data_IF_515803599381
#
_entry.id   IF_515803599381
#
_cell.length_a   1.000
_cell.length_b   1.000
_cell.length_c   1.000
_cell.angle_alpha   90.00
_cell.angle_beta   90.00
_cell.angle_gamma   90.00
#
_symmetry.space_group_name_H-M   'P 1'
#
loop_
_entity.id
_entity.type
_entity.pdbx_description
1 polymer ?
#
# COMPACT_ATOMS: atom_id res chain seq x y z
N UNK A 1 -23.15 10.57 5.37
CA UNK A 1 -22.45 9.61 6.18
C UNK A 1 -22.01 8.33 5.23
N UNK A 2 -20.48 8.14 5.40
CA UNK A 2 -20.14 7.43 5.19
C UNK A 2 -19.70 6.02 5.43
N UNK A 3 -20.45 5.42 5.25
CA UNK A 3 -20.10 4.04 6.14
C UNK A 3 -18.26 3.49 5.92
N UNK A 4 -17.59 3.23 7.15
CA UNK A 4 -16.56 1.99 7.10
C UNK A 4 -17.46 0.88 6.43
N UNK A 5 -16.38 0.37 5.98
CA UNK A 5 -17.05 -0.75 5.23
C UNK A 5 -15.99 -1.64 5.91
N UNK A 6 -16.88 -3.16 6.73
CA UNK A 6 -15.70 -4.42 6.84
C UNK A 6 -15.16 -5.06 5.64
N UNK A 7 -14.31 -5.86 6.35
CA UNK A 7 -13.32 -6.75 5.77
C UNK A 7 -14.59 -7.66 4.33
N UNK A 8 -16.37 -7.96 4.72
CA UNK A 8 -16.46 -8.74 4.24
C UNK A 8 -17.21 -8.28 3.12
N UNK A 9 -17.57 -6.51 3.05
CA UNK A 9 -17.97 -5.43 1.54
C UNK A 9 -16.88 -4.82 1.15
N UNK A 10 -15.40 -5.65 1.76
CA UNK A 10 -14.31 -4.70 0.95
C UNK A 10 -14.35 -4.76 -0.57
N UNK A 11 -14.44 -3.39 -1.19
CA UNK A 11 -13.82 -4.08 -2.98
C UNK A 11 -12.13 -3.72 -3.31
N UNK A 12 -11.70 -4.26 -4.06
CA UNK A 12 -10.24 -4.56 -4.69
C UNK A 12 -10.77 -4.49 -6.08
N UNK A 13 -9.59 -4.01 -6.60
CA UNK A 13 -8.88 -4.16 -7.87
C UNK A 13 -8.21 -5.07 -8.35
N UNK A 14 -8.24 -6.07 -9.45
CA UNK A 14 -7.76 -7.57 -9.21
C UNK A 14 -5.85 -6.86 -10.19
N UNK A 15 -4.93 -6.99 -10.12
CA UNK A 15 -3.85 -6.26 -10.67
C UNK A 15 -2.81 -7.53 -10.79
N UNK A 16 -3.20 -8.65 -11.50
CA UNK A 16 -2.74 -9.75 -12.22
C UNK A 16 -2.33 -10.82 -10.96
N UNK A 17 -1.21 -10.41 -10.28
CA UNK A 17 -0.14 -11.36 -9.20
C UNK A 17 -0.35 -10.52 -7.69
N UNK A 18 -1.60 -9.49 -7.59
CA UNK A 18 -2.60 -8.99 -6.03
C UNK A 18 -3.58 -8.50 -6.40
N UNK A 19 -4.13 -7.58 -5.45
CA UNK A 19 -5.44 -7.11 -5.25
C UNK A 19 -5.13 -5.32 -4.42
N UNK A 20 -5.31 -5.02 -4.68
CA UNK A 20 -5.58 -3.28 -4.43
C UNK A 20 -6.44 -2.64 -3.71
N UNK A 21 -6.33 -2.83 -2.51
CA UNK A 21 -7.58 -2.16 -1.75
C UNK A 21 -7.20 -0.27 -1.18
N UNK A 22 -8.22 0.50 -1.57
CA UNK A 22 -8.40 1.53 -1.27
C UNK A 22 -8.92 1.49 0.56
N UNK A 23 -7.85 2.35 1.15
CA UNK A 23 -7.63 2.68 2.43
C UNK A 23 -8.97 3.58 2.87
N UNK A 24 -9.30 4.54 2.20
CA UNK A 24 -10.36 5.21 2.29
C UNK A 24 -11.67 4.29 2.61
N UNK A 25 -12.10 3.30 2.58
CA UNK A 25 -12.97 2.36 2.89
C UNK A 25 -13.10 1.67 3.92
N UNK A 26 -11.57 1.97 4.68
CA UNK A 26 -11.70 1.51 6.17
C UNK A 26 -11.57 2.27 7.06
N UNK A 27 -11.60 3.70 6.99
CA UNK A 27 -10.97 4.87 7.92
C UNK A 27 -11.60 6.03 7.03
N UNK A 28 -11.77 7.15 7.33
CA UNK A 28 -12.18 8.60 7.10
C UNK A 28 -11.26 9.13 7.54
N UNK A 29 -10.31 8.46 8.04
CA UNK A 29 -9.06 9.87 8.83
C UNK A 29 -8.44 10.51 7.02
N UNK A 30 -7.79 11.68 6.79
CA UNK A 30 -7.52 12.29 6.20
C UNK A 30 -6.55 11.95 5.52
N UNK A 31 -5.27 10.72 6.43
CA UNK A 31 -4.30 10.38 5.80
C UNK A 31 -4.40 9.52 5.01
N UNK A 32 -5.68 9.03 5.12
CA UNK A 32 -6.15 7.38 4.27
C UNK A 32 -6.59 7.74 3.24
N UNK A 33 -6.99 8.64 2.97
CA UNK A 33 -7.76 9.24 1.69
C UNK A 33 -7.05 8.59 0.22
N UNK A 34 -6.09 9.35 0.06
CA UNK A 34 -5.42 9.02 -1.33
C UNK A 34 -4.57 7.90 -1.29
N UNK A 35 -4.17 7.09 -0.37
CA UNK A 35 -3.32 5.95 -0.30
C UNK A 35 -4.53 4.54 -0.45
N UNK A 36 -3.93 3.45 -0.77
CA UNK A 36 -4.58 2.19 -0.73
C UNK A 36 -3.26 0.62 -0.75
N UNK A 37 -3.36 -0.15 -0.22
CA UNK A 37 -2.31 -1.12 -0.36
C UNK A 37 -2.44 -2.26 -1.34
N UNK A 38 -1.35 -2.41 -2.08
CA UNK A 38 -1.39 -3.32 -3.30
C UNK A 38 -0.54 -4.97 -2.12
N UNK A 39 -1.30 -5.87 -2.26
CA UNK A 39 -1.45 -7.07 -1.75
C UNK A 39 -0.63 -8.13 -2.98
N UNK A 40 0.32 -8.38 -3.28
CA UNK A 40 1.18 -9.53 -3.68
C UNK A 40 0.84 -10.53 -2.87
N UNK A 41 0.42 -11.54 -3.71
CA UNK A 41 0.55 -13.14 -3.43
C UNK A 41 0.50 -14.13 -4.14
N UNK A 42 1.76 -14.98 -3.54
CA UNK A 42 2.45 -16.15 -4.72
C UNK A 42 2.17 -17.16 -3.74
N UNK A 43 1.31 -18.32 -4.20
CA UNK A 43 1.44 -19.95 -3.75
C UNK A 43 3.36 -20.32 -3.71
N UNK A 44 3.88 -20.18 -1.83
CA UNK A 44 4.72 -21.29 -2.27
C UNK A 44 4.37 -22.79 -2.09
N UNK A 45 5.26 -23.79 -2.95
CA UNK A 45 4.87 -25.05 -2.58
C UNK A 45 5.33 -25.42 -1.74
N UNK A 46 6.81 -25.02 -1.28
CA UNK A 46 7.58 -25.87 -0.17
C UNK A 46 7.05 -25.40 1.14
N UNK A 47 6.44 -24.33 1.78
CA UNK A 47 5.69 -24.16 2.70
C UNK A 47 4.33 -24.50 2.52
N UNK A 48 3.51 -24.69 1.04
CA UNK A 48 2.07 -24.94 1.49
C UNK A 48 1.57 -23.65 1.73
N UNK A 49 2.08 -22.37 1.09
CA UNK A 49 1.39 -21.24 2.36
C UNK A 49 1.31 -20.29 1.11
N UNK A 50 0.63 -19.37 0.85
CA UNK A 50 0.75 -17.88 0.53
C UNK A 50 1.68 -17.18 1.23
N UNK A 51 2.63 -16.29 0.11
CA UNK A 51 3.68 -15.42 0.78
C UNK A 51 2.91 -14.40 0.11
N UNK A 52 2.27 -13.31 1.43
CA UNK A 52 2.07 -12.08 1.01
C UNK A 52 2.69 -11.22 1.09
N UNK A 53 2.85 -10.13 0.14
CA UNK A 53 3.66 -9.05 0.48
C UNK A 53 2.93 -7.63 -0.10
N UNK A 54 2.72 -6.70 1.06
CA UNK A 54 1.80 -5.73 0.90
C UNK A 54 2.89 -4.18 0.68
N UNK A 55 1.91 -3.30 -0.02
CA UNK A 55 2.62 -2.11 -0.46
C UNK A 55 1.76 -1.22 -0.29
N UNK A 56 2.32 -0.08 0.04
CA UNK A 56 1.50 1.36 0.36
C UNK A 56 1.92 1.99 -1.14
N UNK A 57 0.39 1.96 -1.85
CA UNK A 57 0.46 3.21 -2.85
C UNK A 57 -0.27 4.26 -2.47
N UNK A 58 0.22 5.50 -3.05
CA UNK A 58 -0.22 6.93 -3.15
C UNK A 58 -1.14 7.04 -4.63
N UNK A 59 -2.45 7.41 -4.38
CA UNK A 59 -3.12 7.81 -6.17
C UNK A 59 -2.75 8.68 -7.18
N UNK A 60 -2.12 9.82 -6.38
CA UNK A 60 -1.51 10.72 -7.20
C UNK A 60 -0.27 10.87 -8.17
N UNK A 61 0.89 9.81 -7.94
CA UNK A 61 2.27 9.46 -7.98
C UNK A 61 2.20 8.13 -9.19
N UNK A 62 2.10 8.19 -10.23
CA UNK A 62 2.55 7.78 -11.51
C UNK A 62 3.70 8.08 -11.97
N UNK A 63 4.41 6.56 -12.16
CA UNK A 63 5.61 6.33 -13.17
C UNK A 63 7.04 6.97 -12.90
N UNK A 64 7.16 8.04 -12.06
CA UNK A 64 8.55 8.48 -12.39
C UNK A 64 9.50 8.00 -11.31
N UNK A 65 8.87 7.97 -9.88
CA UNK A 65 9.43 7.26 -9.04
C UNK A 65 9.44 6.18 -8.83
N UNK A 66 11.25 5.30 -8.60
CA UNK A 66 11.64 4.14 -8.50
C UNK A 66 10.98 3.80 -7.30
N UNK A 67 10.09 4.75 -6.00
CA UNK A 67 9.81 4.09 -5.04
C UNK A 67 7.86 4.28 -4.98
N UNK A 68 7.21 3.56 -6.37
CA UNK A 68 6.02 3.80 -6.21
C UNK A 68 5.39 2.80 -5.47
N UNK A 69 5.64 2.23 -4.42
CA UNK A 69 5.43 1.10 -3.53
C UNK A 69 6.56 0.77 -2.36
N UNK A 70 6.15 0.89 -1.47
CA UNK A 70 6.81 0.98 -0.06
C UNK A 70 6.44 -0.63 0.35
N UNK A 71 7.90 -1.55 0.49
CA UNK A 71 7.50 -2.68 1.30
C UNK A 71 6.86 -2.54 2.57
N UNK A 72 5.87 -3.51 2.76
CA UNK A 72 5.71 -3.84 3.70
C UNK A 72 5.91 -5.10 4.14
N UNK A 73 6.37 -5.57 5.24
CA UNK A 73 6.73 -7.26 5.23
C UNK A 73 6.26 -8.11 4.96
N UNK A 74 7.16 -9.03 4.65
CA UNK A 74 6.31 -10.45 3.67
C UNK A 74 6.07 -11.69 4.54
N UNK A 75 4.48 -12.01 4.75
CA UNK A 75 4.07 -12.96 5.64
C UNK A 75 3.71 -14.06 4.83
N UNK A 76 3.45 -15.25 5.70
CA UNK A 76 2.96 -16.72 5.18
C UNK A 76 1.81 -16.63 5.68
N UNK A 77 0.78 -16.69 4.80
CA UNK A 77 -0.73 -16.51 5.17
C UNK A 77 -1.21 -18.26 4.82
N UNK A 78 -2.07 -19.03 5.18
CA UNK A 78 -2.64 -20.41 5.02
C UNK A 78 -4.02 -19.86 4.39
N UNK A 79 -4.26 -20.77 3.16
CA UNK A 79 -5.69 -20.80 2.74
C UNK A 79 -5.76 -21.53 0.93
N UNK A 80 -6.56 -21.06 0.87
CA UNK A 80 -6.93 -21.77 -0.82
C UNK A 80 -6.85 -20.63 -2.33
N UNK A 81 -6.86 -21.35 -3.11
CA UNK A 81 -7.42 -20.26 -4.01
C UNK A 81 -8.42 -19.59 -3.79
N UNK A 82 -9.41 -19.67 -3.67
CA UNK A 82 -10.98 -19.16 -3.23
C UNK A 82 -10.73 -18.19 -2.39
N UNK A 83 -9.91 -18.65 -0.88
CA UNK A 83 -10.25 -17.90 0.35
C UNK A 83 -9.43 -17.07 0.60
N UNK A 84 -8.14 -17.09 -0.51
CA UNK A 84 -6.86 -16.25 -0.13
C UNK A 84 -7.23 -14.95 -0.29
N UNK A 85 -8.03 -13.91 -0.84
CA UNK A 85 -8.32 -12.46 -1.29
C UNK A 85 -9.25 -12.41 -0.24
N UNK A 86 -10.10 -12.96 0.68
CA UNK A 86 -11.08 -13.05 1.88
C UNK A 86 -9.82 -12.64 3.05
N UNK A 87 -8.90 -13.92 2.98
CA UNK A 87 -8.06 -13.69 3.95
C UNK A 87 -6.97 -12.33 3.91
N UNK A 88 -6.59 -12.02 2.54
CA UNK A 88 -5.91 -10.67 2.92
C UNK A 88 -7.16 -9.61 2.86
N UNK A 89 -7.73 -9.62 2.83
CA UNK A 89 -9.18 -8.48 3.08
C UNK A 89 -8.96 -7.83 4.59
N UNK A 90 -9.17 -9.36 4.94
CA UNK A 90 -9.39 -9.77 6.78
C UNK A 90 -7.91 -9.04 7.15
N UNK A 91 -6.94 -8.76 7.19
CA UNK A 91 -5.68 -9.00 7.34
C UNK A 91 -5.47 -7.56 7.07
N UNK A 92 -5.45 -6.75 6.24
CA UNK A 92 -5.68 -4.79 5.67
C UNK A 92 -6.77 -4.93 6.88
N UNK A 93 -7.58 -4.85 7.15
CA UNK A 93 -8.70 -4.26 8.12
C UNK A 93 -8.23 -4.68 9.15
N UNK A 94 -7.67 -5.89 9.56
CA UNK A 94 -6.78 -5.75 11.51
C UNK A 94 -5.87 -5.14 11.13
N UNK A 95 -4.90 -4.59 10.43
CA UNK A 95 -3.42 -3.46 9.84
C UNK A 95 -4.35 -2.14 9.83
N UNK A 96 -5.07 -2.02 9.36
CA UNK A 96 -5.87 -0.69 9.34
C UNK A 96 -6.13 -0.71 11.20
N UNK A 97 -7.01 -1.43 11.96
CA UNK A 97 -7.30 -1.24 13.26
C UNK A 97 -6.21 -1.32 14.07
N UNK A 98 -5.03 -1.59 13.55
CA UNK A 98 -4.05 -1.33 14.42
C UNK A 98 -2.92 -0.38 14.24
N UNK A 99 -3.53 1.09 13.56
CA UNK A 99 -3.01 1.81 12.88
C UNK A 99 -1.25 0.87 12.21
N UNK A 100 -1.41 0.25 11.60
CA UNK A 100 -0.07 -0.21 11.11
C UNK A 100 0.58 0.16 10.20
N UNK A 101 -0.12 1.17 9.27
CA UNK A 101 -0.01 1.88 8.23
C UNK A 101 0.55 2.97 8.49
N UNK A 102 -0.01 3.57 9.54
CA UNK A 102 0.42 5.09 9.76
C UNK A 102 1.78 5.25 9.77
N UNK A 103 2.72 4.17 10.14
CA UNK A 103 4.03 4.07 9.80
C UNK A 103 4.24 4.65 8.75
N UNK A 104 4.49 3.38 7.88
CA UNK A 104 4.76 3.57 5.95
C UNK A 104 4.11 4.94 5.11
N UNK A 105 3.01 5.18 5.71
CA UNK A 105 2.46 6.38 5.05
C UNK A 105 3.11 7.76 5.74
N UNK A 106 3.56 8.19 7.17
CA UNK A 106 4.13 9.15 7.52
C UNK A 106 5.07 9.21 7.31
N UNK A 107 6.30 7.88 6.79
CA UNK A 107 7.65 7.63 6.38
C UNK A 107 7.74 7.75 5.07
N UNK A 108 6.63 7.61 4.22
CA UNK A 108 6.54 8.07 2.86
C UNK A 108 6.32 9.70 2.38
N UNK A 109 5.74 10.10 3.39
CA UNK A 109 5.20 11.34 3.62
C UNK A 109 6.58 12.35 3.09
N UNK A 110 7.38 11.97 4.66
CA UNK A 110 8.36 12.73 4.91
C UNK A 110 9.74 12.54 3.54
N UNK A 111 9.47 11.20 3.38
CA UNK A 111 10.37 10.96 1.93
C UNK A 111 10.18 12.15 1.08
N UNK A 112 9.10 12.23 0.69
CA UNK A 112 8.54 12.97 -0.32
C UNK A 112 9.07 14.12 0.45
N UNK A 113 8.22 15.07 1.03
CA UNK A 113 8.99 16.19 1.50
C UNK A 113 10.46 16.25 1.83
N UNK A 114 11.21 15.71 1.77
CA UNK A 114 12.84 15.58 1.48
C UNK A 114 13.17 15.53 0.18
N UNK A 115 12.17 14.91 -0.51
CA UNK A 115 12.68 14.79 -2.19
C UNK A 115 12.29 16.44 -2.73
N UNK A 116 11.12 16.99 -2.65
CA UNK A 116 10.84 18.18 -2.81
C UNK A 116 11.83 19.40 -2.07
N UNK A 117 11.95 19.31 -0.97
CA UNK A 117 13.21 20.19 -0.83
C UNK A 117 14.49 20.14 -1.11
N UNK A 118 14.67 19.07 -1.22
CA UNK A 118 16.15 18.24 -2.18
C UNK A 118 16.11 19.28 -3.49
N UNK A 119 14.95 19.29 -4.71
CA UNK A 119 14.54 19.66 -5.53
C UNK A 119 14.72 21.15 -5.79
N UNK A 120 14.01 22.13 -4.79
CA UNK A 120 14.62 22.82 -4.73
C UNK A 120 15.81 23.70 -4.71
N UNK A 121 16.34 23.17 -3.75
CA UNK A 121 18.25 22.88 -3.37
C UNK A 121 18.80 23.14 -4.42
N UNK A 122 18.34 22.04 -5.70
CA UNK A 122 19.17 21.70 -6.33
C UNK A 122 19.07 22.99 -7.72
N UNK A 123 17.76 23.25 -7.89
CA UNK A 123 17.51 24.21 -9.02
C UNK A 123 18.09 25.49 -8.26
N UNK A 124 18.04 26.38 -7.18
CA UNK A 124 18.87 27.18 -6.58
C UNK A 124 20.31 26.99 -6.91
N UNK A 125 20.58 25.88 -7.49
CA UNK A 125 22.35 25.71 -7.19
C UNK A 125 22.78 25.79 -9.17
N UNK A 126 21.41 25.73 -9.85
CA UNK A 126 21.67 25.84 -10.95
C UNK A 126 21.54 24.03 -11.77
N UNK A 127 21.59 23.09 -10.92
CA UNK A 127 21.82 22.21 -11.05
C UNK A 127 20.32 21.95 -11.62
N UNK A 128 20.10 21.22 -13.14
CA UNK A 128 19.30 20.40 -13.89
C UNK A 128 18.85 19.29 -13.13
N UNK A 129 17.41 18.75 -13.11
CA UNK A 129 17.48 17.41 -12.97
C UNK A 129 17.99 16.57 -14.52
N UNK A 130 18.53 14.87 -14.06
CA UNK A 130 18.74 14.57 -15.28
C UNK A 130 17.54 14.40 -15.54
N UNK A 131 16.93 14.80 -16.83
CA UNK A 131 15.41 14.53 -17.71
C UNK A 131 16.47 13.28 -19.01
#
# INVERSE_FOLDING_TARGET
MSTVTGWADMKYREEGYGITIPLSQLSQEAMYKDYSVFCQYQFNKKKNKYQLTMWIQRKDIDGHFRFEREGIDTQYISGTRETIRENICRIVEQAMNVKYFDYYINRYEYDMECYEKGFEILELKGEKPCV
#
